data_IF_974430047765
#
_entry.id   IF_974430047765
#
_cell.length_a   1.000
_cell.length_b   1.000
_cell.length_c   1.000
_cell.angle_alpha   90.00
_cell.angle_beta   90.00
_cell.angle_gamma   90.00
#
_symmetry.space_group_name_H-M   'P 1'
#
loop_
_entity.id
_entity.type
_entity.pdbx_description
1 polymer ?
#
# COMPACT_ATOMS: atom_id res chain seq x y z
N UNK A 1 7.82 -5.90 9.85
CA UNK A 1 7.74 -4.35 9.35
C UNK A 1 6.69 -3.82 10.21
N UNK A 2 7.00 -2.84 11.26
CA UNK A 2 5.54 -1.48 11.57
C UNK A 2 5.37 -1.05 9.86
N UNK A 3 3.80 -1.27 10.24
CA UNK A 3 3.10 -0.63 9.06
C UNK A 3 2.36 0.64 10.04
N UNK A 4 2.20 1.68 9.31
CA UNK A 4 1.52 3.25 10.10
C UNK A 4 0.89 3.30 8.67
N UNK A 5 -0.56 3.69 9.21
CA UNK A 5 -1.72 4.01 8.91
C UNK A 5 -2.82 4.34 9.59
N UNK A 6 -3.54 5.08 8.58
CA UNK A 6 -4.42 6.22 9.64
C UNK A 6 -5.96 4.78 9.19
N UNK A 7 -6.53 4.56 10.23
CA UNK A 7 -7.84 3.48 10.65
C UNK A 7 -9.03 3.79 9.52
N UNK A 8 -9.69 5.13 9.48
CA UNK A 8 -10.42 5.62 8.82
C UNK A 8 -10.19 5.65 7.49
N UNK A 9 -8.89 6.21 6.63
CA UNK A 9 -8.35 5.99 5.33
C UNK A 9 -8.71 4.10 4.90
N UNK A 10 -8.22 3.58 5.98
CA UNK A 10 -8.26 1.86 5.88
C UNK A 10 -9.49 1.39 5.74
N UNK A 11 -10.51 1.96 6.54
CA UNK A 11 -12.10 1.22 6.14
C UNK A 11 -12.14 2.16 5.13
N UNK A 12 -12.08 3.39 4.69
CA UNK A 12 -12.83 4.04 3.75
C UNK A 12 -11.94 3.08 2.23
N UNK A 13 -10.95 3.08 2.07
CA UNK A 13 -10.29 2.22 1.10
C UNK A 13 -11.20 0.74 0.87
N UNK A 14 -11.33 0.01 1.80
CA UNK A 14 -12.09 -1.29 1.81
C UNK A 14 -13.77 -1.06 0.78
N UNK A 15 -14.15 0.28 1.29
CA UNK A 15 -15.47 0.52 1.18
C UNK A 15 -15.31 1.13 -0.27
N UNK A 16 -14.15 1.79 -1.13
CA UNK A 16 -14.30 2.01 -2.35
C UNK A 16 -13.85 1.24 -3.34
N UNK A 17 -12.58 0.24 -2.88
CA UNK A 17 -11.93 -0.12 -3.43
C UNK A 17 -11.90 -1.84 -3.36
N UNK A 18 -12.86 -2.71 -2.18
CA UNK A 18 -12.76 -3.95 -1.53
C UNK A 18 -11.74 -4.34 -0.54
N UNK A 19 -10.49 -3.39 -1.02
CA UNK A 19 -9.13 -4.15 -0.11
C UNK A 19 -9.04 -2.60 1.18
N UNK A 20 -8.20 -3.27 2.41
CA UNK A 20 -7.96 -2.60 3.34
C UNK A 20 -6.25 -3.00 3.53
N UNK A 21 -5.71 -2.07 4.28
CA UNK A 21 -4.50 -2.02 4.88
C UNK A 21 -3.88 -3.21 5.17
N UNK A 22 -5.07 -3.77 6.05
CA UNK A 22 -4.78 -4.82 6.88
C UNK A 22 -4.31 -6.35 5.42
N UNK A 23 -5.56 -6.15 4.45
CA UNK A 23 -5.49 -7.22 3.53
C UNK A 23 -4.40 -6.99 2.44
N UNK A 24 -3.80 -5.80 2.10
CA UNK A 24 -3.06 -5.63 1.10
C UNK A 24 -1.39 -5.68 1.97
N UNK A 25 -1.14 -5.66 3.27
CA UNK A 25 0.19 -6.17 4.05
C UNK A 25 0.48 -7.32 3.26
N UNK A 26 0.00 -8.45 2.76
CA UNK A 26 0.47 -9.76 2.36
C UNK A 26 1.17 -9.44 0.69
N UNK A 27 0.88 -8.33 -0.11
CA UNK A 27 1.88 -8.07 -0.85
C UNK A 27 2.87 -7.79 -0.82
N UNK A 28 3.59 -7.45 0.43
CA UNK A 28 4.93 -7.38 0.46
C UNK A 28 5.51 -8.93 0.98
N UNK A 29 4.62 -9.93 0.73
CA UNK A 29 5.66 -11.63 0.92
C UNK A 29 5.17 -11.66 -1.00
N UNK A 30 4.52 -10.84 -1.66
CA UNK A 30 5.22 -11.37 -3.02
C UNK A 30 6.13 -11.43 -3.45
N UNK A 31 6.82 -12.64 -3.72
CA UNK A 31 8.77 -12.70 -3.95
C UNK A 31 8.65 -11.93 -5.39
N UNK A 32 7.54 -11.46 -6.40
CA UNK A 32 7.70 -11.19 -7.71
C UNK A 32 6.65 -9.32 -7.44
N UNK A 33 7.01 -9.25 -5.98
CA UNK A 33 6.38 -7.37 -5.89
C UNK A 33 7.24 -6.65 -6.98
N UNK A 34 7.23 -5.62 -7.31
CA UNK A 34 7.79 -4.12 -7.74
C UNK A 34 7.59 -3.09 -7.06
N UNK A 35 8.31 -2.71 -6.40
CA UNK A 35 8.45 -0.92 -6.20
C UNK A 35 8.78 -0.31 -6.77
N UNK A 36 8.03 1.01 -7.02
CA UNK A 36 8.41 1.83 -7.90
C UNK A 36 8.85 3.36 -7.15
N UNK A 37 9.62 3.85 -7.36
CA UNK A 37 9.88 5.22 -6.85
C UNK A 37 9.03 5.88 -7.74
N UNK A 38 8.38 7.25 -7.45
CA UNK A 38 7.40 7.87 -8.05
C UNK A 38 8.51 9.57 -7.93
N UNK A 39 8.14 10.36 -9.10
CA UNK A 39 9.10 11.79 -8.75
C UNK A 39 8.45 12.86 -8.45
N UNK A 40 8.40 12.99 -6.83
CA UNK A 40 7.70 13.84 -6.04
C UNK A 40 8.36 14.14 -5.71
N UNK A 41 8.79 15.66 -5.52
CA UNK A 41 9.39 16.69 -5.23
C UNK A 41 10.10 16.76 -3.87
N UNK A 42 8.38 17.20 -3.06
CA UNK A 42 8.94 17.36 -1.41
C UNK A 42 9.16 15.74 -0.78
N UNK A 43 8.29 14.82 -0.99
CA UNK A 43 8.57 13.38 0.21
C UNK A 43 8.57 12.41 -1.16
N UNK A 44 9.34 10.95 -0.77
CA UNK A 44 9.63 9.88 -1.38
C UNK A 44 8.36 9.30 -1.47
N UNK A 45 7.92 8.87 -2.14
CA UNK A 45 6.42 7.59 -2.41
C UNK A 45 6.87 7.30 -4.10
N UNK A 46 6.47 5.74 -3.26
CA UNK A 46 6.12 4.38 -3.93
C UNK A 46 5.11 4.08 -4.20
N UNK A 47 4.82 3.24 -5.53
CA UNK A 47 3.86 2.66 -5.67
C UNK A 47 4.67 0.92 -5.86
N UNK A 48 3.40 0.17 -5.29
CA UNK A 48 3.99 -1.48 -5.20
C UNK A 48 2.54 -2.05 -5.77
N UNK A 49 3.23 -3.06 -6.83
CA UNK A 49 2.73 -3.48 -7.79
C UNK A 49 3.01 -5.04 -7.66
N UNK A 50 1.80 -6.07 -7.54
CA UNK A 50 2.15 -7.93 -6.76
C UNK A 50 0.96 -8.21 -7.02
N UNK A 51 0.32 -9.33 -6.25
CA UNK A 51 -0.83 -9.84 -6.58
C UNK A 51 -1.33 -10.28 -5.45
#
# INVERSE_FOLDING_TARGET
MKFEYDINKSLSNKKKHGIDFEEIKELWKDERMVEILTPFEDEERYINIGR
#
